data_IF_498189605656
#
_entry.id   IF_498189605656
#
_cell.length_a   1.000
_cell.length_b   1.000
_cell.length_c   1.000
_cell.angle_alpha   90.00
_cell.angle_beta   90.00
_cell.angle_gamma   90.00
#
_symmetry.space_group_name_H-M   'P 1'
#
loop_
_entity.id
_entity.type
_entity.pdbx_description
1 polymer ?
#
# COMPACT_ATOMS: atom_id res chain seq x y z
N UNK A 1 -19.66 35.67 44.14
CA UNK A 1 -18.72 35.44 42.77
C UNK A 1 -18.36 36.67 42.33
N UNK A 2 -16.91 36.44 42.34
CA UNK A 2 -15.94 37.34 41.62
C UNK A 2 -16.36 37.59 40.03
N UNK A 3 -16.38 38.80 39.46
CA UNK A 3 -16.87 38.76 37.95
C UNK A 3 -15.46 37.92 37.36
N UNK A 4 -14.63 37.91 37.30
CA UNK A 4 -13.29 37.15 37.12
C UNK A 4 -14.24 35.62 37.16
N UNK A 5 -14.69 35.03 37.93
CA UNK A 5 -15.37 33.69 38.24
C UNK A 5 -16.56 33.27 37.49
N UNK A 6 -17.18 34.09 36.75
CA UNK A 6 -17.95 34.11 36.24
C UNK A 6 -18.04 33.84 34.66
N UNK A 7 -16.88 34.70 34.47
CA UNK A 7 -16.46 35.16 33.45
C UNK A 7 -15.94 33.58 33.11
N UNK A 8 -14.97 32.91 33.97
CA UNK A 8 -14.14 31.65 34.02
C UNK A 8 -15.06 30.47 33.41
N UNK A 9 -16.17 30.62 34.00
CA UNK A 9 -17.39 29.48 34.39
C UNK A 9 -17.80 29.41 32.77
N UNK A 10 -18.10 30.83 32.50
CA UNK A 10 -18.66 31.32 31.24
C UNK A 10 -18.04 31.07 29.90
N UNK A 11 -16.63 30.65 29.86
CA UNK A 11 -15.70 30.63 28.81
C UNK A 11 -15.38 29.02 28.96
N UNK A 12 -15.75 28.38 30.20
CA UNK A 12 -15.88 26.83 30.30
C UNK A 12 -16.84 26.00 29.28
N UNK A 13 -18.23 26.81 30.14
CA UNK A 13 -19.55 25.92 29.26
C UNK A 13 -18.83 26.63 28.05
N UNK A 14 -18.27 27.53 27.65
CA UNK A 14 -19.00 27.45 25.50
C UNK A 14 -17.55 26.39 25.00
N UNK A 15 -15.99 26.48 25.45
CA UNK A 15 -15.49 25.23 25.29
C UNK A 15 -15.98 23.52 25.22
N UNK A 16 -17.14 23.40 26.84
CA UNK A 16 -17.48 22.21 26.67
C UNK A 16 -19.15 22.04 25.75
N UNK A 17 -19.26 23.20 25.22
CA UNK A 17 -20.79 23.17 24.16
C UNK A 17 -19.63 22.69 22.86
N UNK A 18 -18.48 23.67 22.86
CA UNK A 18 -17.61 23.43 20.96
C UNK A 18 -17.28 22.09 20.89
N UNK A 19 -16.69 21.34 22.11
CA UNK A 19 -16.23 19.93 22.31
C UNK A 19 -17.05 19.10 21.85
N UNK A 20 -18.12 19.00 22.75
CA UNK A 20 -19.49 18.46 22.44
C UNK A 20 -20.19 18.13 20.72
N UNK A 21 -20.24 19.64 20.17
CA UNK A 21 -20.29 19.36 18.76
C UNK A 21 -19.48 18.99 18.13
N UNK A 22 -18.21 19.06 18.16
CA UNK A 22 -17.02 18.12 17.76
C UNK A 22 -17.53 17.28 17.86
N UNK A 23 -17.29 16.46 18.63
CA UNK A 23 -17.29 15.02 18.72
C UNK A 23 -19.03 14.50 18.36
N UNK A 24 -20.04 15.49 18.86
CA UNK A 24 -21.34 15.26 17.87
C UNK A 24 -21.27 14.90 16.02
N UNK A 25 -20.24 15.96 15.31
CA UNK A 25 -20.13 15.83 14.57
C UNK A 25 -19.21 14.95 13.74
N UNK A 26 -18.28 14.81 13.99
CA UNK A 26 -17.24 13.45 14.19
C UNK A 26 -18.14 12.33 14.20
N UNK A 27 -18.60 11.86 14.64
CA UNK A 27 -19.80 10.86 15.14
C UNK A 27 -20.79 10.27 14.13
N UNK A 28 -21.39 11.58 13.84
CA UNK A 28 -22.47 11.76 13.03
C UNK A 28 -21.45 11.75 11.57
N UNK A 29 -20.38 12.20 11.32
CA UNK A 29 -19.70 12.07 9.74
C UNK A 29 -19.46 10.54 9.69
N UNK A 30 -18.69 9.66 10.84
CA UNK A 30 -18.44 8.31 11.06
C UNK A 30 -19.47 7.56 10.61
N UNK A 31 -20.88 7.27 11.30
CA UNK A 31 -22.00 6.71 11.14
C UNK A 31 -22.67 7.06 9.15
N UNK A 32 -22.57 8.12 8.81
CA UNK A 32 -23.07 8.57 7.41
C UNK A 32 -22.01 7.73 6.69
N UNK A 33 -20.91 7.23 7.03
CA UNK A 33 -19.78 7.11 6.45
C UNK A 33 -20.08 5.26 6.24
N UNK A 34 -19.87 4.42 7.55
CA UNK A 34 -20.49 3.34 7.85
C UNK A 34 -21.93 3.29 7.13
N UNK A 35 -23.00 3.83 7.05
CA UNK A 35 -23.88 3.43 6.06
C UNK A 35 -23.58 3.66 4.30
N UNK A 36 -22.99 4.35 4.02
CA UNK A 36 -23.03 4.44 2.64
C UNK A 36 -22.00 3.31 2.29
N UNK A 37 -21.10 2.58 3.15
CA UNK A 37 -19.79 1.63 2.74
C UNK A 37 -21.07 0.53 2.78
N UNK A 38 -21.59 0.52 4.37
CA UNK A 38 -23.22 -0.81 4.15
C UNK A 38 -23.83 -0.44 2.72
N UNK A 39 -23.92 0.07 2.56
CA UNK A 39 -24.75 -0.19 1.33
C UNK A 39 -24.88 -0.16 0.20
N UNK A 40 -22.85 0.07 -0.11
CA UNK A 40 -22.44 -0.46 -1.43
C UNK A 40 -22.14 -2.19 -1.47
N UNK A 41 -21.44 -2.27 0.12
CA UNK A 41 -21.61 -3.69 0.42
C UNK A 41 -23.03 -4.97 0.01
N UNK A 42 -24.10 -4.09 -0.06
CA UNK A 42 -24.72 -5.47 0.25
C UNK A 42 -25.07 -6.28 -1.42
N UNK A 43 -24.06 -5.53 -2.77
CA UNK A 43 -23.65 -6.22 -3.42
C UNK A 43 -22.60 -7.52 -3.43
N UNK A 44 -22.11 -7.66 -2.25
CA UNK A 44 -21.22 -8.49 -2.40
C UNK A 44 -21.38 -8.69 -1.09
N UNK A 45 -22.08 -9.79 -0.83
CA UNK A 45 -22.24 -10.70 0.44
C UNK A 45 -21.13 -10.79 1.55
N UNK A 46 -20.33 -11.75 0.95
CA UNK A 46 -18.95 -12.19 1.22
C UNK A 46 -18.00 -11.26 2.06
N UNK A 47 -17.90 -9.64 1.05
CA UNK A 47 -16.94 -8.88 1.44
C UNK A 47 -17.63 -8.20 3.07
N UNK A 48 -19.31 -7.86 2.77
CA UNK A 48 -19.86 -7.47 3.69
C UNK A 48 -19.65 -8.31 4.80
N UNK A 49 -19.46 -9.54 5.03
CA UNK A 49 -19.67 -10.31 6.51
C UNK A 49 -18.28 -10.26 6.74
N UNK A 50 -16.90 -10.13 5.60
CA UNK A 50 -15.85 -9.92 6.17
C UNK A 50 -15.71 -8.66 7.18
N UNK A 51 -16.29 -7.39 6.39
CA UNK A 51 -16.38 -5.90 6.77
C UNK A 51 -17.13 -6.06 7.92
N UNK A 52 -18.30 -6.71 8.80
CA UNK A 52 -19.25 -6.64 9.83
C UNK A 52 -18.09 -7.34 10.56
N UNK A 53 -17.20 -8.58 10.34
CA UNK A 53 -15.88 -9.25 11.10
C UNK A 53 -14.89 -8.20 11.53
N UNK A 54 -14.68 -7.07 10.68
CA UNK A 54 -13.00 -6.35 10.92
C UNK A 54 -13.45 -5.50 12.39
N UNK A 55 -12.50 -5.89 12.99
CA UNK A 55 -12.43 -4.88 14.14
C UNK A 55 -11.63 -3.02 13.36
N UNK A 56 -12.39 -2.05 13.66
CA UNK A 56 -12.33 -1.17 12.54
C UNK A 56 -10.70 -0.25 13.08
N UNK A 57 -10.32 -0.51 12.63
CA UNK A 57 -8.54 0.48 12.68
C UNK A 57 -8.17 1.12 11.10
N UNK A 58 -8.32 1.97 11.43
CA UNK A 58 -8.00 2.71 10.48
C UNK A 58 -6.54 3.53 10.45
N UNK A 59 -5.91 3.56 8.93
CA UNK A 59 -4.66 3.66 8.27
C UNK A 59 -5.09 4.64 7.85
N UNK A 60 -3.99 5.95 7.81
CA UNK A 60 -4.00 7.62 7.28
C UNK A 60 -3.37 6.62 5.96
N UNK A 61 -3.50 6.84 4.56
CA UNK A 61 -2.75 6.29 3.57
C UNK A 61 -1.41 7.99 3.01
N UNK A 62 -0.37 7.72 3.31
CA UNK A 62 0.80 8.73 3.41
C UNK A 62 0.87 9.09 2.13
N UNK A 63 1.35 10.01 2.15
CA UNK A 63 1.76 10.72 0.39
C UNK A 63 0.39 11.04 -0.39
N UNK A 64 -0.83 11.25 -0.18
CA UNK A 64 -2.03 11.40 -0.95
C UNK A 64 -2.14 12.30 -1.30
N UNK A 65 -1.16 14.12 -0.75
CA UNK A 65 -1.69 15.18 -0.92
C UNK A 65 -0.29 15.72 -1.82
N UNK A 66 0.76 15.22 -1.04
CA UNK A 66 1.55 15.13 -1.88
C UNK A 66 2.73 14.22 -0.84
N UNK A 67 3.90 13.81 -2.03
CA UNK A 67 5.05 13.37 -1.56
C UNK A 67 6.58 13.68 -1.69
N UNK A 68 7.37 13.58 -0.29
CA UNK A 68 8.67 14.17 -1.03
C UNK A 68 9.70 13.04 -1.04
N UNK A 69 10.24 12.86 -2.15
CA UNK A 69 11.62 11.86 -2.48
C UNK A 69 12.64 12.86 -3.08
N UNK A 70 13.69 12.07 -3.05
CA UNK A 70 14.65 12.17 -4.15
C UNK A 70 14.58 11.73 -5.22
N UNK A 71 14.66 12.20 -6.38
CA UNK A 71 14.50 11.40 -7.55
C UNK A 71 16.22 11.29 -7.77
N UNK A 72 16.15 9.81 -8.16
CA UNK A 72 17.35 8.87 -8.30
C UNK A 72 18.21 9.71 -9.56
N UNK A 73 17.48 9.92 -10.83
CA UNK A 73 18.26 10.59 -12.02
C UNK A 73 18.85 12.06 -11.78
N UNK A 74 18.40 12.51 -10.93
CA UNK A 74 18.91 13.93 -10.34
C UNK A 74 19.68 14.19 -9.09
N UNK A 75 19.49 13.45 -8.05
CA UNK A 75 19.31 13.75 -7.02
C UNK A 75 18.98 14.69 -6.21
N UNK A 76 17.54 15.61 -6.71
CA UNK A 76 17.18 16.43 -6.23
C UNK A 76 15.97 15.91 -5.33
N UNK A 77 15.30 16.71 -4.68
CA UNK A 77 14.33 16.35 -3.51
C UNK A 77 13.38 17.02 -4.22
N UNK A 78 12.20 16.44 -4.93
CA UNK A 78 11.32 16.87 -5.39
C UNK A 78 9.43 16.65 -4.65
N UNK A 79 8.53 17.15 -5.26
CA UNK A 79 7.77 17.28 -4.88
C UNK A 79 6.48 16.59 -5.44
N UNK A 80 6.09 15.38 -5.43
CA UNK A 80 5.26 14.46 -6.14
C UNK A 80 3.66 14.95 -5.76
N UNK A 81 2.60 15.40 -6.65
CA UNK A 81 1.50 15.31 -6.18
C UNK A 81 0.46 14.40 -6.45
N UNK A 82 1.08 13.54 -7.78
CA UNK A 82 0.29 12.32 -8.47
C UNK A 82 0.54 11.09 -7.97
N UNK A 83 1.05 10.95 -6.62
CA UNK A 83 1.13 9.45 -6.44
C UNK A 83 -0.33 8.88 -6.36
N UNK A 84 -0.68 8.04 -6.87
CA UNK A 84 -1.76 7.06 -6.76
C UNK A 84 -1.52 5.56 -6.36
N UNK A 85 -2.03 5.55 -5.06
CA UNK A 85 -1.72 4.74 -4.36
C UNK A 85 -3.13 2.98 -4.81
N UNK A 86 -2.40 1.60 -4.44
CA UNK A 86 -3.09 1.11 -5.61
C UNK A 86 -3.18 -0.24 -5.04
N UNK A 87 -1.72 -0.44 -4.06
CA UNK A 87 -2.07 -2.25 -3.67
C UNK A 87 -1.47 -1.74 -2.16
N UNK A 88 -2.14 -2.87 -1.29
CA UNK A 88 -2.20 -3.21 -0.05
C UNK A 88 -1.66 -4.30 0.29
N UNK A 89 -0.74 -4.56 1.49
CA UNK A 89 -0.26 -6.02 2.08
C UNK A 89 -0.30 -5.59 3.40
N UNK A 90 -0.18 -6.79 4.29
CA UNK A 90 -0.34 -7.17 5.47
C UNK A 90 0.87 -7.67 6.27
N UNK A 91 1.64 -7.75 6.63
CA UNK A 91 3.02 -8.60 7.53
C UNK A 91 1.73 -8.65 8.99
N UNK A 92 2.93 -9.65 9.77
CA UNK A 92 2.59 -9.46 11.26
C UNK A 92 2.44 -8.43 11.60
N UNK A 93 3.67 -7.14 11.48
CA UNK A 93 3.59 -6.02 12.13
C UNK A 93 3.65 -4.93 11.18
N UNK A 94 3.51 -4.75 10.12
CA UNK A 94 4.21 -4.02 8.91
C UNK A 94 2.73 -3.97 8.11
N UNK A 95 2.36 -2.54 7.15
CA UNK A 95 1.34 -2.40 6.53
C UNK A 95 2.11 -2.10 5.45
N UNK A 96 2.04 -2.04 3.78
CA UNK A 96 2.55 -1.97 2.83
C UNK A 96 1.61 -1.58 2.13
N UNK A 97 1.81 -0.13 1.63
CA UNK A 97 1.00 0.62 0.93
C UNK A 97 1.75 1.11 -0.68
N UNK A 98 1.36 0.64 -2.23
CA UNK A 98 1.87 0.96 -3.43
C UNK A 98 1.64 2.08 -3.92
N UNK A 99 2.23 3.00 -4.27
CA UNK A 99 2.03 4.37 -5.40
C UNK A 99 2.91 4.33 -6.59
N UNK A 100 1.72 4.46 -7.14
CA UNK A 100 2.72 4.89 -8.49
C UNK A 100 2.36 6.70 -8.80
N UNK A 101 3.54 7.21 -9.38
CA UNK A 101 3.17 8.86 -10.09
C UNK A 101 2.28 8.68 -11.36
N UNK A 102 1.11 9.55 -11.48
CA UNK A 102 0.41 9.19 -12.47
C UNK A 102 0.58 9.38 -13.75
N UNK A 103 1.35 11.02 -13.53
CA UNK A 103 1.74 11.74 -14.44
C UNK A 103 3.29 11.45 -15.24
N UNK A 104 3.87 10.25 -14.21
CA UNK A 104 4.78 9.48 -14.96
C UNK A 104 6.58 10.31 -14.71
N UNK A 105 6.06 11.03 -14.13
CA UNK A 105 7.70 12.02 -13.55
C UNK A 105 8.34 11.61 -12.80
N UNK A 106 8.16 10.94 -11.76
CA UNK A 106 8.51 10.51 -10.49
C UNK A 106 8.36 8.66 -10.70
N UNK A 107 9.59 7.80 -9.77
CA UNK A 107 9.74 6.84 -9.41
C UNK A 107 8.45 6.20 -8.40
N UNK A 108 7.84 4.78 -8.63
CA UNK A 108 6.97 4.36 -7.95
C UNK A 108 7.55 4.29 -6.48
N UNK A 109 6.59 4.27 -5.31
CA UNK A 109 7.16 4.13 -4.08
C UNK A 109 6.02 3.03 -3.42
N UNK A 110 6.73 2.63 -1.88
CA UNK A 110 6.31 1.93 -1.24
C UNK A 110 5.79 2.45 0.30
N UNK A 111 5.13 2.71 0.69
CA UNK A 111 5.38 3.09 2.15
C UNK A 111 5.02 1.96 3.11
N UNK A 112 5.87 1.80 4.23
CA UNK A 112 5.98 1.30 5.26
C UNK A 112 5.51 1.67 6.16
N UNK A 113 4.35 1.24 6.87
CA UNK A 113 3.57 1.63 8.40
C UNK A 113 3.79 0.72 8.95
N UNK A 114 3.83 1.05 10.43
CA UNK A 114 3.75 -0.22 11.92
C UNK A 114 2.68 -0.23 11.61
N UNK A 115 2.16 -1.67 11.46
CA UNK A 115 0.80 -2.07 11.92
C UNK A 115 0.02 -1.57 12.98
N UNK A 116 0.41 -1.75 14.29
CA UNK A 116 0.24 -1.78 15.62
C UNK A 116 -0.82 -0.18 15.83
N UNK A 117 0.38 0.88 14.99
CA UNK A 117 0.23 2.46 15.18
C UNK A 117 -0.43 3.28 14.21
N UNK A 118 -0.32 2.31 13.04
CA UNK A 118 -0.39 3.06 11.36
C UNK A 118 0.45 4.24 11.40
N UNK A 119 1.32 4.29 12.20
CA UNK A 119 2.01 5.73 11.87
C UNK A 119 3.50 4.94 10.23
N UNK A 120 3.99 5.88 9.80
CA UNK A 120 4.64 5.45 8.57
C UNK A 120 6.00 5.52 8.95
N UNK A 121 7.06 4.54 8.69
CA UNK A 121 8.21 3.80 9.35
C UNK A 121 9.11 4.14 8.37
N UNK A 122 8.82 3.69 7.48
CA UNK A 122 9.87 3.62 5.75
C UNK A 122 9.33 4.42 4.37
N UNK A 123 9.80 5.55 3.80
CA UNK A 123 9.42 5.21 2.01
C UNK A 123 10.38 4.65 1.31
N UNK A 124 10.25 3.73 0.59
CA UNK A 124 10.68 2.71 -0.43
C UNK A 124 10.55 3.80 -1.97
N UNK A 125 12.08 4.03 -2.06
CA UNK A 125 12.06 4.38 -3.64
C UNK A 125 12.27 3.11 -4.78
N UNK A 126 11.37 2.90 -5.56
CA UNK A 126 11.42 2.05 -6.26
C UNK A 126 12.17 1.71 -7.59
N UNK A 127 12.93 1.07 -8.44
CA UNK A 127 13.49 0.98 -9.80
C UNK A 127 12.67 2.25 -11.04
N UNK A 128 13.14 2.74 -11.08
CA UNK A 128 12.21 3.23 -12.06
C UNK A 128 10.95 4.37 -12.12
N UNK A 129 9.80 3.56 -12.89
CA UNK A 129 9.13 4.15 -13.16
C UNK A 129 7.15 3.23 -13.22
N UNK A 130 7.73 1.91 -12.44
CA UNK A 130 7.14 0.75 -12.71
C UNK A 130 5.33 1.75 -12.54
N UNK A 131 4.80 0.56 -13.22
CA UNK A 131 3.35 0.76 -12.91
C UNK A 131 3.17 -0.13 -11.38
N UNK A 132 3.55 0.01 -10.29
CA UNK A 132 3.07 -0.62 -9.33
C UNK A 132 1.87 -0.59 -9.21
N UNK A 133 1.01 -2.05 -8.94
CA UNK A 133 -0.29 -2.26 -8.56
C UNK A 133 -0.49 -2.81 -7.45
N UNK A 134 -0.63 -3.99 -7.79
CA UNK A 134 -0.89 -5.55 -6.76
C UNK A 134 0.07 -5.69 -5.75
N UNK A 135 -0.18 -5.95 -4.74
CA UNK A 135 0.81 -6.66 -3.72
C UNK A 135 0.43 -7.56 -2.56
N UNK A 136 1.34 -8.45 -2.41
CA UNK A 136 0.93 -9.59 -1.15
C UNK A 136 1.82 -9.85 -0.50
N UNK A 137 2.22 -9.79 0.75
CA UNK A 137 3.54 -10.36 1.71
C UNK A 137 3.12 -11.71 1.87
N UNK A 138 4.45 -12.80 1.64
CA UNK A 138 4.35 -14.03 1.93
C UNK A 138 4.85 -14.27 3.20
N UNK A 139 4.46 -14.87 4.27
CA UNK A 139 4.57 -14.70 5.40
C UNK A 139 5.76 -15.91 6.00
N UNK A 140 5.09 -16.77 4.92
CA UNK A 140 6.59 -18.00 5.01
C UNK A 140 7.68 -17.72 4.32
N UNK A 141 7.77 -17.05 3.78
CA UNK A 141 9.41 -16.59 2.99
C UNK A 141 9.82 -15.52 3.47
N UNK A 142 8.90 -14.63 3.98
CA UNK A 142 9.32 -12.93 4.64
C UNK A 142 9.63 -12.39 3.02
N UNK A 143 9.02 -12.36 2.09
CA UNK A 143 8.60 -11.81 0.96
C UNK A 143 7.60 -10.96 0.81
N UNK A 144 7.77 -9.36 0.26
CA UNK A 144 6.56 -8.46 -0.50
C UNK A 144 6.85 -8.44 -1.85
N UNK A 145 6.14 -9.65 -2.33
CA UNK A 145 5.85 -9.52 -3.87
C UNK A 145 4.89 -8.07 -4.35
N UNK A 146 5.51 -7.72 -5.44
CA UNK A 146 4.93 -6.14 -6.38
C UNK A 146 4.39 -7.16 -7.90
N UNK A 147 3.33 -5.82 -8.11
CA UNK A 147 3.44 -6.18 -9.33
C UNK A 147 4.03 -5.13 -10.23
N UNK A 148 4.80 -5.36 -11.57
CA UNK A 148 5.85 -4.20 -12.14
C UNK A 148 5.46 -4.63 -13.65
N UNK A 149 5.55 -3.34 -14.24
CA UNK A 149 5.78 -2.90 -15.86
C UNK A 149 6.41 -4.09 -16.23
N UNK A 150 5.97 -5.22 -17.45
CA UNK A 150 6.53 -6.06 -17.81
C UNK A 150 6.72 -5.36 -19.55
N UNK A 151 7.48 -6.35 -20.09
CA UNK A 151 7.50 -5.90 -21.80
C UNK A 151 6.82 -6.46 -22.94
N UNK A 152 6.26 -7.56 -22.43
CA UNK A 152 5.28 -8.14 -23.32
C UNK A 152 4.02 -9.45 -22.10
N UNK A 153 4.73 -9.25 -20.87
CA UNK A 153 3.49 -10.16 -20.03
C UNK A 153 3.79 -9.53 -18.89
N UNK A 154 2.89 -10.09 -18.17
CA UNK A 154 2.79 -9.96 -16.91
C UNK A 154 4.46 -10.30 -16.18
N UNK A 155 4.45 -9.07 -14.85
CA UNK A 155 5.86 -9.04 -14.36
C UNK A 155 5.29 -9.02 -12.81
N UNK A 156 6.28 -9.57 -12.20
CA UNK A 156 6.14 -9.40 -10.43
C UNK A 156 7.82 -9.29 -10.13
N UNK A 157 7.88 -8.11 -8.95
CA UNK A 157 8.98 -8.64 -8.34
C UNK A 157 9.06 -9.29 -6.62
N UNK A 158 10.48 -9.49 -6.25
CA UNK A 158 9.87 -9.76 -4.87
C UNK A 158 11.23 -8.71 -4.03
N UNK A 159 10.54 -8.12 -2.78
CA UNK A 159 11.35 -7.44 -1.78
C UNK A 159 11.91 -8.63 -0.66
N UNK A 160 12.59 -8.99 -0.06
CA UNK A 160 12.64 -9.75 1.19
C UNK A 160 12.43 -8.43 2.29
N UNK A 161 11.84 -8.97 3.43
CA UNK A 161 11.65 -8.00 4.41
C UNK A 161 13.02 -7.81 5.24
N UNK A 162 13.89 -8.39 5.19
CA UNK A 162 15.56 -7.64 5.91
C UNK A 162 16.25 -6.24 5.27
N UNK A 163 15.52 -6.77 3.35
CA UNK A 163 16.38 -5.57 2.81
C UNK A 163 15.34 -4.18 2.79
N UNK A 164 13.66 -4.66 2.77
CA UNK A 164 13.02 -2.99 3.14
C UNK A 164 13.32 -2.88 4.26
N UNK A 165 13.65 -2.93 5.71
CA UNK A 165 14.06 -2.91 7.06
C UNK A 165 15.55 -2.46 6.08
N UNK A 166 16.61 -2.89 6.10
CA UNK A 166 17.67 -2.25 5.38
C UNK A 166 17.87 -0.76 4.88
N UNK A 167 16.69 -1.19 4.01
CA UNK A 167 16.92 0.16 2.80
C UNK A 167 16.80 1.78 3.55
N UNK A 168 17.72 2.34 2.85
CA UNK A 168 17.63 3.80 2.71
C UNK A 168 17.87 4.31 1.69
N UNK A 169 16.62 4.16 0.93
CA UNK A 169 16.55 4.80 -0.51
C UNK A 169 15.96 5.82 -0.21
N UNK A 170 14.90 5.88 0.58
CA UNK A 170 14.33 7.74 1.00
C UNK A 170 15.85 8.61 1.08
N UNK A 171 16.65 8.14 1.89
CA UNK A 171 17.47 9.17 2.46
C UNK A 171 18.70 9.64 1.27
N UNK A 172 19.15 8.61 0.80
CA UNK A 172 19.75 8.34 -0.34
C UNK A 172 19.45 8.45 -1.93
N UNK A 173 18.20 8.29 -2.25
CA UNK A 173 17.59 8.70 -3.48
C UNK A 173 18.10 7.37 -4.24
N UNK A 174 18.84 6.20 -4.01
CA UNK A 174 19.20 5.02 -4.69
C UNK A 174 18.21 4.17 -5.08
N UNK A 175 17.42 3.54 -5.20
CA UNK A 175 16.11 2.68 -5.35
C UNK A 175 16.66 1.78 -5.08
N UNK A 176 15.76 1.30 -3.85
CA UNK A 176 15.84 -0.74 -4.06
C UNK A 176 15.93 -1.89 -4.72
N UNK A 177 16.86 -2.38 -4.37
CA UNK A 177 16.94 -3.04 -5.81
C UNK A 177 15.73 -4.77 -5.47
N UNK A 178 15.11 -5.05 -6.70
CA UNK A 178 14.20 -6.50 -6.24
C UNK A 178 15.42 -7.18 -6.29
N UNK A 179 15.25 -8.34 -4.94
CA UNK A 179 15.51 -9.79 -5.14
C UNK A 179 15.57 -10.57 -5.97
N UNK A 180 14.34 -10.47 -6.73
CA UNK A 180 13.95 -11.19 -7.87
C UNK A 180 13.02 -10.94 -8.72
N UNK A 181 13.18 -11.00 -10.21
CA UNK A 181 11.65 -10.65 -10.99
C UNK A 181 11.61 -11.87 -11.59
N UNK A 182 10.81 -12.08 -11.96
CA UNK A 182 9.68 -13.27 -12.47
C UNK A 182 8.56 -12.72 -13.88
N UNK A 183 8.20 -13.23 -14.93
CA UNK A 183 7.63 -13.20 -15.70
C UNK A 183 6.41 -13.99 -15.55
N UNK A 184 5.34 -13.89 -15.64
CA UNK A 184 3.68 -14.34 -15.45
C UNK A 184 3.43 -14.38 -17.10
N UNK A 185 3.36 -15.82 -17.96
CA UNK A 185 4.12 -15.86 -19.31
C UNK A 185 2.55 -15.86 -19.58
N UNK A 186 1.51 -16.26 -19.15
CA UNK A 186 0.17 -16.62 -19.19
C UNK A 186 -0.65 -15.27 -19.18
N UNK A 187 -0.30 -14.66 -18.81
CA UNK A 187 -1.39 -12.73 -18.74
C UNK A 187 -0.56 -11.93 -19.15
N UNK A 188 -1.17 -11.38 -20.34
CA UNK A 188 -0.61 -10.05 -20.43
C UNK A 188 -0.02 -8.66 -19.92
N UNK A 189 -0.82 -8.35 -18.60
CA UNK A 189 -0.43 -7.73 -17.91
C UNK A 189 -0.72 -8.22 -16.29
N UNK A 190 -0.08 -8.05 -15.32
CA UNK A 190 -0.26 -7.96 -13.85
C UNK A 190 -1.27 -7.04 -13.34
N UNK A 191 -2.49 -7.23 -13.09
CA UNK A 191 -2.96 -6.04 -12.83
C UNK A 191 -3.86 -6.02 -11.29
N UNK A 192 -3.12 -7.27 -10.59
CA UNK A 192 -4.15 -7.34 -9.74
C UNK A 192 -3.20 -8.77 -8.80
N UNK A 193 -2.58 -8.88 -7.80
CA UNK A 193 -1.46 -10.01 -7.04
C UNK A 193 -2.19 -9.82 -5.95
N UNK A 194 -2.53 -11.26 -5.33
CA UNK A 194 -2.75 -11.97 -3.77
C UNK A 194 -2.13 -13.25 -4.05
N UNK A 195 -2.22 -13.81 -2.93
CA UNK A 195 -1.70 -15.62 -2.58
C UNK A 195 -2.91 -16.34 -2.29
N UNK A 196 -2.78 -17.48 -2.79
CA UNK A 196 -3.15 -18.87 -1.83
C UNK A 196 -2.14 -19.73 -1.70
N UNK A 197 -1.83 -20.31 -0.34
CA UNK A 197 -0.96 -21.10 -0.15
C UNK A 197 0.52 -20.63 -0.58
N UNK A 198 0.52 -21.76 -0.93
CA UNK A 198 2.64 -21.65 -1.92
C UNK A 198 2.18 -21.36 -2.99
N UNK A 199 0.83 -20.05 -3.68
CA UNK A 199 0.35 -19.75 -5.20
C UNK A 199 0.25 -18.48 -4.95
N UNK A 200 1.06 -17.74 -6.03
CA UNK A 200 0.52 -16.34 -6.53
C UNK A 200 -0.44 -16.65 -7.33
N UNK A 201 -1.64 -15.55 -7.19
CA UNK A 201 -2.92 -15.26 -8.13
C UNK A 201 -2.55 -14.09 -8.46
N UNK A 202 -2.81 -14.16 -9.36
CA UNK A 202 -2.23 -13.22 -10.54
C UNK A 202 -2.97 -13.34 -11.46
N UNK A 203 -3.94 -11.89 -12.40
CA UNK A 203 -4.06 -11.76 -13.74
C UNK A 203 -4.15 -10.31 -14.40
N UNK A 204 -5.29 -10.20 -15.33
CA UNK A 204 -5.40 -8.93 -15.88
C UNK A 204 -6.71 -8.43 -16.07
N UNK A 205 -6.82 -7.11 -15.93
CA UNK A 205 -7.93 -6.26 -15.60
C UNK A 205 -8.20 -5.89 -17.20
N UNK A 206 -9.80 -6.33 -17.72
CA UNK A 206 -10.19 -5.90 -18.69
C UNK A 206 -11.62 -4.65 -18.69
N UNK A 207 -11.55 -3.63 -19.21
CA UNK A 207 -13.02 -3.10 -19.34
C UNK A 207 -13.95 -3.63 -20.29
N UNK A 208 -13.27 -4.26 -20.96
CA UNK A 208 -14.50 -4.53 -21.71
C UNK A 208 -13.83 -6.54 -21.90
N UNK A 209 -15.03 -7.07 -21.54
CA UNK A 209 -15.06 -8.79 -21.31
C UNK A 209 -14.26 -9.07 -20.41
N UNK A 210 -13.87 -10.47 -20.23
CA UNK A 210 -13.55 -11.16 -19.10
C UNK A 210 -12.47 -10.72 -18.85
N UNK A 211 -11.70 -10.80 -17.11
CA UNK A 211 -10.46 -10.72 -16.86
C UNK A 211 -10.06 -12.45 -17.33
N UNK A 212 -8.59 -12.21 -16.50
CA UNK A 212 -8.04 -13.22 -16.27
C UNK A 212 -7.42 -12.86 -15.75
N UNK A 213 -7.47 -14.88 -14.68
CA UNK A 213 -6.68 -15.37 -13.45
C UNK A 213 -6.02 -16.15 -13.44
N UNK A 214 -4.62 -16.03 -12.82
CA UNK A 214 -4.08 -17.12 -13.36
C UNK A 214 -3.25 -17.90 -12.09
N UNK A 215 -2.90 -19.11 -11.58
CA UNK A 215 -2.04 -19.61 -10.20
C UNK A 215 -0.66 -20.17 -10.83
N UNK A 216 0.29 -19.26 -9.78
CA UNK A 216 1.33 -19.18 -10.30
C UNK A 216 2.11 -20.08 -8.54
N UNK A 217 2.89 -21.16 -9.09
CA UNK A 217 3.54 -21.85 -7.90
C UNK A 217 4.64 -21.44 -7.37
N UNK A 218 4.80 -20.41 -6.10
CA UNK A 218 6.18 -20.26 -5.96
C UNK A 218 6.98 -20.90 -5.07
N UNK A 219 8.27 -20.82 -5.98
CA UNK A 219 9.26 -21.80 -5.31
C UNK A 219 9.97 -21.89 -4.20
N UNK A 220 10.44 -22.70 -3.87
CA UNK A 220 11.14 -22.59 -2.44
C UNK A 220 12.54 -21.11 -2.55
N UNK A 221 13.17 -20.71 -1.32
CA UNK A 221 14.02 -19.83 -1.31
C UNK A 221 14.80 -20.77 -1.73
N UNK A 222 15.49 -21.94 -1.80
CA UNK A 222 16.82 -22.22 -2.13
C UNK A 222 16.65 -22.33 -3.67
N UNK A 223 15.50 -22.78 -4.85
CA UNK A 223 15.70 -23.03 -5.76
C UNK A 223 15.35 -21.25 -6.27
N UNK A 224 14.89 -20.26 -5.48
CA UNK A 224 15.12 -18.98 -5.85
C UNK A 224 16.75 -18.28 -6.22
N UNK A 225 17.38 -18.28 -4.97
CA UNK A 225 18.78 -18.30 -5.09
C UNK A 225 19.62 -19.47 -5.84
N UNK A 226 18.89 -20.23 -6.72
CA UNK A 226 19.85 -21.53 -7.73
C UNK A 226 19.43 -20.35 -9.31
N UNK A 227 18.00 -19.90 -8.76
CA UNK A 227 17.62 -19.11 -10.51
C UNK A 227 18.27 -17.98 -10.22
N UNK A 228 18.77 -17.34 -9.33
CA UNK A 228 19.20 -15.98 -9.02
C UNK A 228 20.68 -15.96 -9.85
N UNK A 229 21.87 -16.88 -9.13
CA UNK A 229 23.01 -17.42 -9.41
C UNK A 229 22.87 -17.84 -10.73
N UNK A 230 22.03 -18.07 -11.30
CA UNK A 230 22.26 -18.47 -13.49
C UNK A 230 22.31 -17.76 -14.04
N UNK A 231 20.86 -16.43 -13.50
CA UNK A 231 20.88 -15.37 -13.83
C UNK A 231 22.29 -14.05 -14.20
N UNK A 232 22.75 -14.19 -13.53
CA UNK A 232 24.41 -13.46 -12.92
C UNK A 232 25.33 -13.81 -13.84
N UNK A 233 25.28 -15.16 -14.29
CA UNK A 233 26.16 -16.02 -15.33
C UNK A 233 26.22 -16.18 -16.86
N UNK A 234 25.20 -15.22 -17.00
CA UNK A 234 25.21 -15.09 -18.85
C UNK A 234 25.12 -13.36 -18.96
#
# INVERSE_FOLDING_TARGET
MTQRVAIMILVLLVIGLLVYYVLKFKHWKQQRIHQDIEKKLKRYPIVQAAWEKAEAKEYNIPGLTETRMVVPETGENEVCQWMTPQGLAFSQDFVFISAYCYDHQHHSIIHVLDRETGQPIKLLILPKRPHVGGLVYDTKRELLWLTITGSATGRVAALRLIDILADTSEETGQPIAYWLTTDLSEIPQASYLTQNNDQLVSGNFTLKGEGQLTFYLLPTIAEMKTAIRRKDKI
#
